data_IF_230396583892
#
_entry.id   IF_230396583892
#
_cell.length_a   1.000
_cell.length_b   1.000
_cell.length_c   1.000
_cell.angle_alpha   90.00
_cell.angle_beta   90.00
_cell.angle_gamma   90.00
#
_symmetry.space_group_name_H-M   'P 1'
#
loop_
_entity.id
_entity.type
_entity.pdbx_description
1 polymer ?
#
# COMPACT_ATOMS: atom_id res chain seq x y z
N UNK A 1 -1.90 -0.01 -20.76
CA UNK A 1 -0.97 0.73 -19.27
C UNK A 1 -1.07 -0.13 -17.95
N UNK A 2 0.27 -0.56 -18.11
CA UNK A 2 0.69 -1.20 -16.86
C UNK A 2 0.57 -1.14 -15.55
N UNK A 3 -0.21 -1.47 -14.85
CA UNK A 3 -0.47 -0.52 -13.41
C UNK A 3 0.76 -1.73 -12.36
N UNK A 4 0.48 -1.18 -11.06
CA UNK A 4 1.65 -2.24 -10.31
C UNK A 4 0.68 -3.33 -9.80
N UNK A 5 -0.94 -3.58 -9.89
CA UNK A 5 -1.65 -4.73 -9.70
C UNK A 5 -1.29 -5.72 -11.13
N UNK A 6 -1.00 -5.74 -12.18
CA UNK A 6 -0.98 -6.25 -13.23
C UNK A 6 0.86 -6.87 -13.29
N UNK A 7 1.49 -5.95 -12.75
CA UNK A 7 2.77 -6.87 -12.29
C UNK A 7 3.05 -7.59 -11.20
N UNK A 8 2.12 -7.48 -10.06
CA UNK A 8 2.17 -8.49 -9.04
C UNK A 8 1.19 -9.85 -9.24
N UNK A 9 0.07 -9.35 -10.47
CA UNK A 9 -0.36 -11.00 -11.09
C UNK A 9 0.50 -11.31 -11.63
N UNK A 10 1.45 -11.17 -12.64
CA UNK A 10 2.16 -11.86 -13.59
C UNK A 10 3.77 -12.51 -13.04
N UNK A 11 3.86 -11.79 -11.25
CA UNK A 11 4.98 -12.46 -10.46
C UNK A 11 3.42 -13.63 -10.26
N UNK A 12 2.43 -13.37 -9.92
CA UNK A 12 1.95 -14.21 -9.28
C UNK A 12 1.65 -15.87 -10.15
N UNK A 13 1.75 -15.45 -11.65
CA UNK A 13 1.43 -16.15 -12.11
C UNK A 13 2.71 -17.16 -13.54
N UNK A 14 3.79 -16.43 -12.85
CA UNK A 14 4.89 -16.87 -13.28
C UNK A 14 5.27 -18.14 -11.70
N UNK A 15 4.88 -17.42 -10.99
CA UNK A 15 5.25 -18.73 -9.90
C UNK A 15 4.20 -19.52 -8.84
N UNK A 16 3.43 -19.71 -9.82
CA UNK A 16 1.70 -20.55 -9.86
C UNK A 16 1.81 -20.81 -8.52
N UNK A 17 1.53 -19.18 -7.61
CA UNK A 17 0.83 -19.22 -6.67
C UNK A 17 -0.06 -18.42 -6.22
N UNK A 18 -0.82 -19.46 -5.21
CA UNK A 18 -2.31 -18.48 -4.68
C UNK A 18 -2.14 -17.39 -3.61
N UNK A 19 -3.50 -16.39 -3.88
CA UNK A 19 -3.53 -14.89 -2.79
C UNK A 19 -3.11 -15.50 -1.41
N UNK A 20 -3.47 -17.05 -1.15
CA UNK A 20 -3.35 -17.35 0.28
C UNK A 20 -1.36 -17.78 0.42
N UNK A 21 -1.35 -18.44 -0.28
CA UNK A 21 0.25 -18.56 -0.48
C UNK A 21 1.10 -17.76 -0.55
N UNK A 22 0.95 -16.78 -1.08
CA UNK A 22 1.95 -15.29 -1.28
C UNK A 22 1.58 -14.56 0.22
N UNK A 23 0.29 -14.49 0.49
CA UNK A 23 -0.16 -14.12 2.37
C UNK A 23 1.19 -14.70 2.97
N UNK A 24 0.79 -16.24 3.03
CA UNK A 24 2.01 -17.05 3.83
C UNK A 24 3.25 -16.87 4.05
N UNK A 25 3.81 -16.31 2.84
CA UNK A 25 5.12 -16.36 2.46
C UNK A 25 5.56 -15.01 2.39
N UNK A 26 4.75 -13.78 2.24
CA UNK A 26 5.42 -12.27 3.02
C UNK A 26 4.99 -11.97 4.40
N UNK A 27 3.94 -12.77 5.20
CA UNK A 27 3.32 -11.90 6.15
C UNK A 27 2.68 -11.10 6.47
N UNK A 28 2.17 -11.27 5.21
CA UNK A 28 0.46 -10.27 5.15
C UNK A 28 -0.54 -10.93 4.87
N UNK A 29 -1.59 -10.19 5.19
CA UNK A 29 -2.93 -11.10 5.33
C UNK A 29 -3.38 -11.03 3.92
N UNK A 30 -4.03 -12.06 3.56
CA UNK A 30 -4.81 -12.86 2.09
C UNK A 30 -5.68 -11.60 1.69
N UNK A 31 -6.48 -10.81 2.59
CA UNK A 31 -6.90 -9.58 2.02
C UNK A 31 -6.24 -7.91 1.83
N UNK A 32 -4.87 -8.15 2.30
CA UNK A 32 -4.23 -7.28 2.20
C UNK A 32 -3.71 -7.53 0.34
N UNK A 33 -3.47 -8.70 0.36
CA UNK A 33 -2.74 -9.10 -0.91
C UNK A 33 -4.17 -9.33 -2.21
N UNK A 34 -5.47 -9.40 -1.24
CA UNK A 34 -6.67 -9.42 -2.55
C UNK A 34 -6.33 -7.78 -2.89
N UNK A 35 -6.29 -6.88 -1.94
CA UNK A 35 -6.35 -5.93 -2.30
C UNK A 35 -5.41 -5.34 -3.24
N UNK A 36 -4.36 -5.32 -3.30
CA UNK A 36 -3.24 -5.32 -4.04
C UNK A 36 -3.55 -5.90 -5.51
N UNK A 37 -3.92 -7.10 -5.43
CA UNK A 37 -4.07 -7.49 -6.91
C UNK A 37 -5.66 -6.96 -7.44
N UNK A 38 -6.89 -6.68 -6.66
CA UNK A 38 -8.00 -6.03 -7.24
C UNK A 38 -7.60 -4.30 -7.70
N UNK A 39 -6.16 -3.72 -7.37
CA UNK A 39 -5.96 -2.31 -7.85
C UNK A 39 -6.79 -1.22 -6.39
N UNK A 40 -7.40 -1.97 -5.38
CA UNK A 40 -7.99 -1.38 -4.33
C UNK A 40 -7.20 -0.60 -3.64
N UNK A 41 -5.86 -0.50 -3.68
CA UNK A 41 -4.88 -0.14 -2.82
C UNK A 41 -3.56 -0.66 -3.78
N UNK A 42 -2.07 0.42 -3.63
CA UNK A 42 -0.91 -0.11 -3.57
C UNK A 42 -0.13 -0.17 -2.26
N UNK A 43 0.94 -0.40 -1.86
CA UNK A 43 2.03 -0.66 -1.01
C UNK A 43 2.54 0.99 -1.07
N UNK A 44 3.06 1.54 0.03
CA UNK A 44 3.76 2.34 -0.14
C UNK A 44 4.80 2.61 -0.19
N UNK A 45 5.95 3.09 -0.80
CA UNK A 45 7.54 2.43 -1.40
C UNK A 45 8.14 2.19 -0.49
N UNK A 46 8.02 3.21 0.62
CA UNK A 46 8.76 3.27 2.34
C UNK A 46 8.25 2.36 3.09
N UNK A 47 6.70 1.54 2.73
CA UNK A 47 6.15 0.85 3.77
C UNK A 47 6.89 -0.74 3.89
N UNK A 48 7.03 -1.57 4.95
CA UNK A 48 7.41 -2.42 5.76
C UNK A 48 6.49 -3.29 4.99
N UNK A 49 5.27 -3.09 4.74
CA UNK A 49 4.27 -3.77 3.31
C UNK A 49 4.95 -4.06 2.01
N UNK A 50 5.72 -3.22 1.77
CA UNK A 50 6.19 -3.58 0.18
C UNK A 50 7.30 -4.64 0.76
N UNK A 51 8.50 -4.34 1.17
CA UNK A 51 9.70 -5.09 1.84
C UNK A 51 8.80 -6.57 2.18
N UNK A 52 7.87 -6.89 2.86
CA UNK A 52 7.08 -7.87 3.04
C UNK A 52 6.61 -8.61 1.99
N UNK A 53 5.85 -8.04 0.93
CA UNK A 53 5.43 -8.29 -0.46
C UNK A 53 7.28 -8.85 -1.41
N UNK A 54 7.84 -8.18 -1.20
CA UNK A 54 8.35 -8.43 -2.29
C UNK A 54 9.63 -9.92 -1.54
N UNK A 55 9.88 -9.50 -0.22
CA UNK A 55 9.88 -10.83 0.37
C UNK A 55 9.51 -12.14 -0.08
N UNK A 56 8.23 -11.93 0.21
CA UNK A 56 7.44 -13.25 -0.06
C UNK A 56 7.46 -13.73 -1.52
N UNK A 57 7.63 -12.89 -2.77
CA UNK A 57 7.75 -13.15 -3.85
C UNK A 57 9.12 -13.89 -4.17
N UNK A 58 10.02 -13.67 -3.73
CA UNK A 58 11.73 -14.05 -3.48
C UNK A 58 11.75 -15.39 -2.92
N UNK A 59 10.98 -15.39 -1.77
CA UNK A 59 11.16 -16.36 -1.12
C UNK A 59 10.35 -17.82 -1.09
N UNK A 60 9.41 -17.39 -2.54
CA UNK A 60 8.33 -18.44 -3.55
C UNK A 60 9.35 -18.56 -4.31
N UNK A 61 10.07 -17.65 -5.39
CA UNK A 61 10.86 -17.94 -6.10
C UNK A 61 12.02 -18.74 -6.24
N UNK A 62 12.77 -18.83 -4.49
CA UNK A 62 13.77 -19.70 -4.21
C UNK A 62 13.20 -21.43 -3.93
N UNK A 63 11.87 -21.14 -3.72
CA UNK A 63 11.58 -22.43 -3.76
C UNK A 63 10.55 -23.23 -4.86
N UNK A 64 10.67 -22.19 -5.91
CA UNK A 64 10.54 -22.90 -7.10
C UNK A 64 11.76 -22.94 -8.12
N UNK A 65 13.16 -22.65 -7.35
CA UNK A 65 14.34 -22.44 -8.26
C UNK A 65 14.52 -21.38 -9.52
N UNK A 66 13.51 -20.46 -9.06
CA UNK A 66 13.51 -18.99 -10.34
C UNK A 66 14.38 -18.63 -10.03
N UNK A 67 15.85 -18.65 -10.02
CA UNK A 67 16.74 -17.46 -9.63
C UNK A 67 16.68 -16.12 -10.51
N UNK A 68 15.41 -15.76 -11.64
CA UNK A 68 15.68 -14.96 -12.23
C UNK A 68 14.88 -13.71 -11.57
N UNK A 69 13.84 -14.44 -10.40
CA UNK A 69 12.93 -13.77 -9.64
C UNK A 69 13.76 -13.06 -8.42
N UNK A 70 14.82 -12.12 -8.59
CA UNK A 70 15.03 -11.59 -6.79
C UNK A 70 14.99 -10.52 -6.59
N UNK A 71 15.39 -10.07 -4.92
CA UNK A 71 14.96 -8.57 -4.69
C UNK A 71 15.06 -7.23 -5.70
N UNK A 72 16.41 -7.57 -6.09
CA UNK A 72 16.17 -6.34 -6.77
C UNK A 72 15.48 -6.26 -8.45
N UNK A 73 15.30 -7.30 -8.89
CA UNK A 73 14.56 -7.44 -9.85
C UNK A 73 12.92 -7.29 -9.86
N UNK A 74 12.73 -7.46 -8.61
CA UNK A 74 10.95 -7.50 -8.20
C UNK A 74 11.13 -5.82 -7.41
N UNK A 75 11.71 -5.52 -7.06
CA UNK A 75 12.07 -3.87 -6.34
C UNK A 75 11.96 -3.15 -7.86
N UNK A 76 12.65 -3.46 -8.44
CA UNK A 76 12.77 -2.17 -9.69
C UNK A 76 11.68 -2.46 -10.31
N UNK A 77 10.98 -3.68 -10.59
CA UNK A 77 9.67 -3.57 -11.17
C UNK A 77 8.45 -3.06 -10.96
N UNK A 78 8.25 -3.26 -9.17
CA UNK A 78 7.66 -2.57 -8.63
C UNK A 78 7.73 -0.87 -8.86
N UNK A 79 8.92 -0.35 -8.47
CA UNK A 79 9.27 1.04 -8.53
C UNK A 79 8.50 2.04 -9.35
N UNK A 80 8.66 1.29 -10.93
CA UNK A 80 8.18 1.71 -11.67
C UNK A 80 6.83 2.34 -11.85
N UNK A 81 5.90 1.49 -10.93
CA UNK A 81 4.53 1.63 -10.97
C UNK A 81 3.97 2.00 -9.85
N UNK A 82 4.63 1.91 -8.64
CA UNK A 82 4.94 2.85 -7.89
C UNK A 82 4.38 4.03 -7.77
N UNK A 83 3.41 5.18 -7.49
CA UNK A 83 3.86 6.56 -7.08
C UNK A 83 4.55 6.71 -6.49
N UNK A 84 5.83 7.78 -6.85
CA UNK A 84 6.86 8.36 -5.75
C UNK A 84 5.83 9.57 -4.93
N UNK A 85 5.24 8.90 -3.88
CA UNK A 85 4.65 9.82 -3.29
C UNK A 85 5.64 10.16 -1.88
N UNK A 86 6.66 11.02 -2.53
CA UNK A 86 7.19 11.85 -1.94
C UNK A 86 5.81 13.04 -1.24
N UNK A 87 5.24 12.99 -1.05
CA UNK A 87 3.86 14.41 -0.68
C UNK A 87 4.15 14.15 0.65
N UNK A 88 4.90 15.23 1.11
CA UNK A 88 4.98 15.43 2.04
C UNK A 88 3.88 15.88 3.13
N UNK A 89 3.27 14.82 3.48
CA UNK A 89 1.53 14.93 4.01
C UNK A 89 1.28 15.38 5.52
N UNK A 90 2.72 15.80 5.60
CA UNK A 90 2.83 17.19 6.55
C UNK A 90 2.48 18.47 6.59
N UNK A 91 2.81 18.60 5.20
CA UNK A 91 2.19 19.86 4.44
C UNK A 91 0.79 19.61 4.60
N UNK A 92 -0.31 18.66 3.74
CA UNK A 92 -1.44 18.72 3.90
C UNK A 92 -2.18 18.64 5.14
N UNK A 93 -1.39 17.58 5.81
CA UNK A 93 -2.03 18.24 7.50
C UNK A 93 -2.22 19.47 7.78
N UNK A 94 -0.93 20.21 7.46
CA UNK A 94 -0.93 21.77 8.06
C UNK A 94 -1.75 22.62 7.21
N UNK A 95 -2.15 22.50 5.77
CA UNK A 95 -2.98 22.99 5.43
C UNK A 95 -4.85 22.78 5.96
N UNK A 96 -4.74 21.61 6.44
CA UNK A 96 -6.28 20.98 6.40
C UNK A 96 -6.45 21.51 8.13
N UNK A 97 -4.99 21.48 9.04
CA UNK A 97 -5.62 22.50 10.65
C UNK A 97 -5.55 23.36 10.33
N UNK A 98 -5.15 24.49 9.42
CA UNK A 98 -5.16 25.89 9.45
C UNK A 98 -6.63 26.13 8.88
N UNK A 99 -7.05 25.12 7.77
CA UNK A 99 -8.71 25.53 6.96
C UNK A 99 -9.70 25.40 8.41
N UNK A 100 -9.62 23.96 9.24
CA UNK A 100 -10.43 23.87 10.44
C UNK A 100 -10.42 24.41 11.19
N UNK A 101 -8.99 25.75 11.57
CA UNK A 101 -8.75 26.84 12.25
C UNK A 101 -10.08 28.03 11.91
N UNK A 102 -9.38 28.58 10.59
CA UNK A 102 -9.98 29.73 10.02
C UNK A 102 -11.21 29.37 9.50
N UNK A 103 -12.02 28.33 9.58
CA UNK A 103 -13.06 28.17 9.19
C UNK A 103 -14.05 27.63 9.93
N UNK A 104 -13.34 27.52 11.54
CA UNK A 104 -14.01 27.20 12.60
C UNK A 104 -14.71 26.10 12.53
N UNK A 105 -14.32 24.89 11.43
CA UNK A 105 -14.99 23.78 11.51
C UNK A 105 -14.77 23.02 12.40
N UNK A 106 -15.88 22.64 13.13
CA UNK A 106 -15.80 21.39 14.28
C UNK A 106 -15.94 19.74 13.18
N UNK A 107 -14.46 18.88 13.91
CA UNK A 107 -14.32 18.19 13.44
C UNK A 107 -15.05 16.64 13.75
N UNK A 108 -16.27 16.72 14.62
CA UNK A 108 -17.22 15.81 14.95
C UNK A 108 -18.55 16.07 13.99
N UNK A 109 -18.82 17.33 13.39
CA UNK A 109 -19.96 17.45 12.48
C UNK A 109 -19.18 17.48 10.98
N UNK A 110 -18.15 17.32 11.05
CA UNK A 110 -17.14 17.17 9.58
C UNK A 110 -17.03 15.97 9.37
N UNK A 111 -16.82 14.85 10.11
CA UNK A 111 -16.43 13.92 10.40
C UNK A 111 -17.83 13.25 10.14
N UNK A 112 -19.43 13.47 10.57
CA UNK A 112 -20.48 13.08 10.38
C UNK A 112 -21.07 13.10 8.84
N UNK A 113 -20.28 14.45 8.42
CA UNK A 113 -21.10 14.86 6.85
C UNK A 113 -20.45 14.33 6.04
N UNK A 114 -19.48 13.74 5.85
CA UNK A 114 -18.57 12.35 5.44
C UNK A 114 -18.91 11.49 6.03
N UNK A 115 -19.89 11.49 6.95
CA UNK A 115 -20.10 9.45 7.09
C UNK A 115 -18.54 8.60 7.50
N UNK A 116 -18.21 9.48 8.38
CA UNK A 116 -16.61 9.27 8.34
C UNK A 116 -16.70 9.22 10.23
N UNK A 117 -16.19 8.25 11.27
CA UNK A 117 -15.77 8.54 12.14
C UNK A 117 -15.14 9.55 12.65
N UNK A 118 -15.54 10.63 13.69
CA UNK A 118 -14.78 11.50 14.44
C UNK A 118 -13.22 11.38 14.79
N UNK A 119 -12.85 10.18 14.70
CA UNK A 119 -11.64 9.28 15.18
C UNK A 119 -10.64 9.12 14.22
N UNK A 120 -11.28 8.85 13.19
CA UNK A 120 -10.55 8.32 11.61
C UNK A 120 -9.98 10.29 11.07
N UNK A 121 -11.27 10.93 11.55
CA UNK A 121 -10.81 12.81 10.86
C UNK A 121 -9.31 13.23 11.93
N UNK A 122 -9.57 13.03 13.51
CA UNK A 122 -8.62 12.93 13.94
C UNK A 122 -7.29 12.32 13.90
N UNK A 123 -7.36 11.26 13.49
CA UNK A 123 -5.82 10.49 12.91
C UNK A 123 -5.12 11.38 11.81
N UNK A 124 -5.77 11.66 10.64
CA UNK A 124 -5.62 12.41 9.75
C UNK A 124 -5.04 13.42 10.33
N UNK A 125 -5.73 14.34 11.02
CA UNK A 125 -5.46 15.82 11.59
C UNK A 125 -3.93 15.21 12.79
N UNK A 126 -3.78 14.94 13.37
CA UNK A 126 -2.95 13.73 14.00
C UNK A 126 -1.37 13.98 13.23
N UNK A 127 -1.44 13.13 12.02
CA UNK A 127 -0.30 12.94 11.07
C UNK A 127 -0.45 11.12 11.59
N UNK A 128 -1.42 10.28 11.89
CA UNK A 128 -1.60 9.05 12.49
C UNK A 128 -2.13 8.41 11.15
N UNK A 129 -2.36 8.98 10.24
CA UNK A 129 -3.47 8.22 9.13
C UNK A 129 -3.17 8.67 8.10
#
# INVERSE_FOLDING_TARGET
MTDFKDILIKYMEELDCSSKELADSSGLSAATISRYRSGERIPDVQSDNLKQLIYGIVKLAQKRNLSSINDITVHSDFLRFLPDISADFSILQANLNTLFTMLSINTSEFARFLNYDASYISRIKSGKR
#
